data_IF_411839619703
#
_entry.id   IF_411839619703
#
_cell.length_a   1.000
_cell.length_b   1.000
_cell.length_c   1.000
_cell.angle_alpha   90.00
_cell.angle_beta   90.00
_cell.angle_gamma   90.00
#
_symmetry.space_group_name_H-M   'P 1'
#
loop_
_entity.id
_entity.type
_entity.pdbx_description
1 polymer ?
#
# COMPACT_ATOMS: atom_id res chain seq x y z
N UNK A 1 8.75 -11.29 -2.52
CA UNK A 1 8.59 -9.80 -1.54
C UNK A 1 8.72 -10.22 0.06
N UNK A 2 9.15 -9.77 0.81
CA UNK A 2 9.37 -10.20 2.10
C UNK A 2 7.89 -9.60 2.79
N UNK A 3 7.59 -8.33 2.15
CA UNK A 3 5.79 -8.14 2.90
C UNK A 3 4.99 -9.40 2.70
N UNK A 4 5.03 -9.73 1.54
CA UNK A 4 3.72 -10.85 1.15
C UNK A 4 4.17 -11.98 1.95
N UNK A 5 5.37 -11.92 2.64
CA UNK A 5 5.68 -13.33 3.22
C UNK A 5 4.75 -12.74 5.20
N UNK A 6 5.31 -11.66 5.27
CA UNK A 6 4.61 -10.82 6.47
C UNK A 6 3.12 -10.69 6.86
N UNK A 7 2.56 -10.75 5.71
CA UNK A 7 1.24 -10.46 5.58
C UNK A 7 0.50 -11.99 5.20
N UNK A 8 1.58 -12.95 5.16
CA UNK A 8 1.12 -13.88 5.20
C UNK A 8 0.97 -15.51 6.38
N UNK A 9 1.77 -14.02 7.38
CA UNK A 9 1.97 -15.13 8.22
C UNK A 9 1.06 -14.90 9.20
N UNK A 10 0.01 -14.40 9.49
CA UNK A 10 -1.40 -14.03 10.34
C UNK A 10 -2.46 -13.39 9.17
N UNK A 11 -3.68 -14.18 9.79
CA UNK A 11 -4.58 -13.59 8.71
C UNK A 11 -4.65 -11.94 8.96
N UNK A 12 -5.05 -11.37 10.70
CA UNK A 12 -4.91 -10.07 10.76
C UNK A 12 -4.31 -8.89 10.22
N UNK A 13 -2.47 -9.82 9.88
CA UNK A 13 -1.58 -8.79 9.17
C UNK A 13 -2.44 -8.35 7.91
N UNK A 14 -2.95 -9.11 7.09
CA UNK A 14 -3.34 -9.17 5.75
C UNK A 14 -4.59 -8.03 6.25
N UNK A 15 -5.61 -8.59 7.05
CA UNK A 15 -6.80 -7.83 6.75
C UNK A 15 -6.67 -6.27 7.33
N UNK A 16 -5.71 -6.13 8.43
CA UNK A 16 -5.32 -4.34 9.15
C UNK A 16 -4.62 -4.06 7.53
N UNK A 17 -3.69 -4.70 7.01
CA UNK A 17 -3.12 -4.14 5.98
C UNK A 17 -3.66 -3.32 4.68
N UNK A 18 -4.87 -4.49 4.14
CA UNK A 18 -6.04 -3.87 3.27
C UNK A 18 -6.69 -2.74 3.52
N UNK A 19 -7.24 -3.18 4.80
CA UNK A 19 -7.95 -2.08 4.80
C UNK A 19 -7.25 -0.57 5.26
N UNK A 20 -5.91 -0.45 5.47
CA UNK A 20 -5.29 0.24 5.79
C UNK A 20 -4.81 0.59 4.04
N UNK A 21 -4.74 0.22 3.18
CA UNK A 21 -4.05 0.31 1.77
C UNK A 21 -5.40 0.95 1.56
N UNK A 22 -6.42 0.08 1.38
CA UNK A 22 -7.89 0.64 0.87
C UNK A 22 -8.55 2.10 1.35
N UNK A 23 -8.10 2.50 2.94
CA UNK A 23 -8.73 3.61 3.46
C UNK A 23 -8.21 5.23 2.70
N UNK A 24 -6.78 4.98 2.73
CA UNK A 24 -6.09 6.03 1.83
C UNK A 24 -6.48 6.44 0.08
N UNK A 25 -6.64 4.75 -0.21
CA UNK A 25 -6.85 4.90 -1.95
C UNK A 25 -8.17 5.24 -2.18
N UNK A 26 -9.16 4.94 -1.16
CA UNK A 26 -10.37 5.43 -1.07
C UNK A 26 -10.69 7.43 -0.64
N UNK A 27 -9.53 7.89 0.02
CA UNK A 27 -9.94 8.84 0.49
C UNK A 27 -9.34 9.44 -0.83
N UNK A 28 -8.13 8.99 -1.63
CA UNK A 28 -7.71 9.96 -2.34
C UNK A 28 -8.32 9.89 -3.76
N UNK A 29 -9.47 9.20 -3.73
CA UNK A 29 -10.31 9.12 -5.13
C UNK A 29 -10.14 8.00 -5.98
N UNK A 30 -9.15 7.17 -5.32
CA UNK A 30 -8.94 5.88 -5.98
C UNK A 30 -10.37 4.62 -5.65
N UNK A 31 -10.05 3.42 -6.56
CA UNK A 31 -10.68 1.94 -6.44
C UNK A 31 -10.02 1.83 -5.01
N UNK A 32 -10.75 0.97 -4.80
CA UNK A 32 -10.03 0.03 -3.72
C UNK A 32 -9.65 -1.39 -4.03
N UNK A 33 -8.88 -1.67 -3.92
CA UNK A 33 -7.90 -3.01 -4.20
C UNK A 33 -8.72 -4.49 -3.88
N UNK A 34 -9.51 -5.52 -4.16
CA UNK A 34 -10.40 -6.11 -3.84
C UNK A 34 -9.64 -7.96 -4.03
N UNK A 35 -8.60 -7.53 -4.13
CA UNK A 35 -7.86 -9.28 -4.26
C UNK A 35 -8.27 -9.79 -2.42
N UNK A 36 -7.85 -11.08 -2.00
CA UNK A 36 -8.44 -11.93 -0.71
C UNK A 36 -7.60 -12.44 -0.46
N UNK A 37 -6.16 -12.23 -1.38
CA UNK A 37 -4.87 -13.17 -0.62
C UNK A 37 -4.31 -11.87 -0.81
N UNK A 38 -2.88 -12.44 0.12
CA UNK A 38 -1.82 -11.15 0.41
C UNK A 38 -1.40 -10.66 -1.42
N UNK A 39 -0.81 -12.33 -2.33
CA UNK A 39 0.11 -12.10 -3.38
C UNK A 39 -0.78 -11.25 -3.90
N UNK A 40 -1.91 -11.63 -4.10
CA UNK A 40 -3.07 -11.21 -5.05
C UNK A 40 -3.23 -9.87 -4.86
N UNK A 41 -3.84 -9.48 -3.82
CA UNK A 41 -3.57 -7.93 -3.32
C UNK A 41 -2.34 -7.30 -3.56
N UNK A 42 -1.22 -7.73 -3.05
CA UNK A 42 -0.01 -6.94 -3.89
C UNK A 42 0.77 -6.57 -5.19
N UNK A 43 0.14 -7.73 -6.27
CA UNK A 43 -0.08 -7.95 -7.41
C UNK A 43 -1.14 -6.91 -7.93
N UNK A 44 -1.88 -6.98 -7.81
CA UNK A 44 -2.93 -5.93 -8.02
C UNK A 44 -2.63 -4.54 -7.86
N UNK A 45 -2.32 -4.22 -6.28
CA UNK A 45 -1.67 -3.05 -5.79
C UNK A 45 -0.85 -2.23 -6.69
N UNK A 46 0.54 -3.44 -7.26
CA UNK A 46 1.87 -2.83 -7.81
C UNK A 46 1.65 -2.56 -9.44
N UNK A 47 0.39 -2.99 -9.95
CA UNK A 47 -0.06 -3.04 -11.67
C UNK A 47 -0.91 -1.44 -11.39
N UNK A 48 -1.54 -1.16 -10.46
CA UNK A 48 -2.62 0.04 -10.57
C UNK A 48 -1.29 1.20 -10.18
N UNK A 49 -0.68 0.71 -9.47
CA UNK A 49 0.57 1.95 -8.94
C UNK A 49 1.62 2.03 -10.43
N UNK A 50 2.04 1.05 -10.81
CA UNK A 50 2.89 1.05 -12.09
C UNK A 50 1.69 2.05 -12.68
N UNK A 51 0.41 1.69 -13.51
CA UNK A 51 0.19 2.69 -14.25
C UNK A 51 -0.51 4.09 -13.88
N UNK A 52 -0.71 4.31 -12.52
CA UNK A 52 -0.75 5.78 -12.30
C UNK A 52 0.73 6.86 -12.46
N UNK A 53 1.50 5.64 -12.12
CA UNK A 53 2.77 6.73 -12.30
C UNK A 53 2.82 7.01 -13.62
N UNK A 54 2.52 6.06 -14.88
CA UNK A 54 2.68 5.71 -15.92
C UNK A 54 1.62 7.06 -17.10
N UNK A 55 0.81 7.16 -16.01
CA UNK A 55 -0.36 8.17 -16.44
C UNK A 55 0.07 9.37 -16.17
N UNK A 56 0.84 9.59 -15.06
CA UNK A 56 1.21 10.63 -14.10
C UNK A 56 0.00 11.61 -13.80
N UNK A 57 -0.77 10.53 -12.95
CA UNK A 57 -1.87 10.33 -12.11
C UNK A 57 -2.40 11.50 -11.14
N UNK A 58 -2.86 12.74 -10.73
CA UNK A 58 -2.46 13.63 -10.18
C UNK A 58 -2.91 13.18 -8.88
N UNK A 59 -3.77 12.81 -8.78
CA UNK A 59 -4.04 11.98 -7.50
C UNK A 59 -2.86 11.01 -6.57
N UNK A 60 -2.32 10.75 -7.49
CA UNK A 60 -1.16 10.00 -6.52
C UNK A 60 -0.53 10.76 -5.62
N UNK A 61 -0.58 12.17 -6.03
CA UNK A 61 0.16 13.22 -5.17
C UNK A 61 -0.45 12.99 -3.83
N UNK A 62 -1.78 13.13 -3.73
CA UNK A 62 -2.60 13.12 -2.52
C UNK A 62 -2.62 11.58 -1.45
N UNK A 63 -2.62 10.47 -2.62
CA UNK A 63 -2.75 9.66 -2.25
C UNK A 63 -1.17 8.98 -0.98
N UNK A 64 -0.10 9.35 -1.56
CA UNK A 64 1.17 9.41 -1.25
C UNK A 64 1.40 10.60 -0.09
N UNK A 65 0.60 11.76 0.27
CA UNK A 65 0.57 12.80 1.54
C UNK A 65 -0.55 11.52 2.35
N UNK A 66 -1.38 10.77 2.10
CA UNK A 66 -1.86 10.19 3.16
C UNK A 66 -1.61 9.16 3.62
N UNK A 67 -0.30 8.58 2.92
CA UNK A 67 -0.06 7.52 3.31
C UNK A 67 1.37 7.93 4.37
N UNK A 68 1.62 9.11 3.53
CA UNK A 68 3.13 9.99 5.09
C UNK A 68 4.11 9.30 4.18
N UNK A 69 4.03 8.87 3.03
CA UNK A 69 5.24 8.67 1.93
C UNK A 69 6.35 10.01 2.20
N UNK A 70 7.47 9.72 2.75
CA UNK A 70 8.24 10.87 2.39
C UNK A 70 9.71 10.27 2.20
N UNK A 71 10.74 11.01 1.33
CA UNK A 71 11.70 11.25 0.23
C UNK A 71 12.64 9.57 1.01
N UNK A 72 12.64 9.21 2.22
CA UNK A 72 13.27 8.58 2.86
C UNK A 72 12.80 6.78 2.74
N UNK A 73 11.24 7.02 2.88
CA UNK A 73 10.66 5.76 2.27
C UNK A 73 10.77 5.55 0.35
N UNK A 74 11.15 6.43 -0.11
CA UNK A 74 11.22 6.33 -1.92
C UNK A 74 12.75 5.22 -2.12
N UNK A 75 13.52 5.47 -1.05
CA UNK A 75 14.82 4.49 -1.51
C UNK A 75 14.92 3.40 -2.36
N UNK A 76 13.73 2.45 -2.52
CA UNK A 76 13.38 1.45 -3.12
C UNK A 76 12.71 1.79 -3.94
N UNK A 77 12.59 3.35 -4.55
CA UNK A 77 11.50 3.51 -5.17
C UNK A 77 10.02 3.67 -5.38
N UNK A 78 9.67 4.55 -5.94
CA UNK A 78 8.27 5.02 -5.79
C UNK A 78 7.01 4.09 -5.64
N UNK A 79 6.98 2.48 -6.15
CA UNK A 79 5.99 1.40 -5.62
C UNK A 79 6.19 0.65 -4.54
N UNK A 80 7.55 0.51 -4.40
CA UNK A 80 7.61 -0.25 -3.21
C UNK A 80 7.83 0.79 -1.80
N UNK A 81 8.56 1.88 -2.21
CA UNK A 81 7.97 2.72 -1.12
C UNK A 81 6.62 3.13 -0.57
N UNK A 82 5.85 3.12 -1.22
CA UNK A 82 4.31 3.44 -0.76
C UNK A 82 3.67 1.77 0.03
N UNK A 83 4.29 0.83 -0.72
CA UNK A 83 3.85 -0.74 -0.23
C UNK A 83 4.38 -0.53 1.41
N UNK A 84 5.69 -0.26 1.66
CA UNK A 84 6.53 -0.39 2.88
C UNK A 84 6.37 -0.15 3.23
N UNK A 85 5.63 1.54 3.51
CA UNK A 85 5.48 2.54 4.12
C UNK A 85 4.42 2.29 4.64
N UNK A 86 3.00 1.88 3.84
CA UNK A 86 1.85 1.40 4.44
C UNK A 86 1.59 0.32 5.49
N UNK A 87 2.59 -0.75 5.28
CA UNK A 87 3.09 -1.80 6.19
C UNK A 87 3.85 -1.56 7.96
N UNK A 88 4.45 -0.26 7.88
CA UNK A 88 4.79 0.53 8.56
C UNK A 88 3.69 0.85 9.43
N UNK A 89 3.11 1.87 9.01
CA UNK A 89 1.61 2.09 9.76
C UNK A 89 0.87 1.07 10.15
N UNK A 90 0.98 -0.35 9.77
CA UNK A 90 0.03 -1.04 10.24
C UNK A 90 1.05 -1.78 11.54
N UNK A 91 2.12 -2.07 11.42
CA UNK A 91 2.65 -2.39 12.55
C UNK A 91 2.63 -1.43 13.43
N UNK A 92 2.73 -0.58 13.19
CA UNK A 92 2.19 0.56 14.69
C UNK A 92 1.21 0.48 15.67
N UNK A 93 -0.20 0.40 14.39
CA UNK A 93 -1.07 -0.34 15.32
C UNK A 93 -1.33 -1.57 15.49
N UNK A 94 -0.61 -2.68 15.04
CA UNK A 94 -0.57 -3.88 15.58
C UNK A 94 0.03 -4.02 16.93
N UNK A 95 1.24 -2.94 17.56
CA UNK A 95 1.33 -2.86 18.71
C UNK A 95 0.80 -2.80 19.65
N UNK A 96 -0.42 -1.60 19.64
CA UNK A 96 -1.13 -0.98 20.44
C UNK A 96 -2.42 -2.29 21.29
#
# INVERSE_FOLDING_TARGET
MQIQNKLAEKQQFFVVYKNQVNKDLERSGFKTMEAQEPEGFLKELIAFLNEAVNDSNPKLQQLYYLADVQDRHLEHGIILGFIYREWVKVQFRLRQ
#
